data_IF_499246994201
#
_entry.id   IF_499246994201
#
_cell.length_a   1.000
_cell.length_b   1.000
_cell.length_c   1.000
_cell.angle_alpha   90.00
_cell.angle_beta   90.00
_cell.angle_gamma   90.00
#
_symmetry.space_group_name_H-M   'P 1'
#
loop_
_entity.id
_entity.type
_entity.pdbx_description
1 polymer ?
#
# COMPACT_ATOMS: atom_id res chain seq x y z
N UNK A 1 -36.09 5.35 19.00
CA UNK A 1 -35.68 5.91 17.56
C UNK A 1 -35.59 4.95 16.56
N UNK A 2 -36.68 4.73 15.59
CA UNK A 2 -36.17 3.67 14.65
C UNK A 2 -35.22 3.98 13.74
N UNK A 3 -34.06 3.16 13.82
CA UNK A 3 -32.83 3.33 12.94
C UNK A 3 -33.29 3.14 11.54
N UNK A 4 -33.28 4.17 10.76
CA UNK A 4 -33.35 4.43 9.31
C UNK A 4 -32.60 3.88 8.45
N UNK A 5 -32.56 2.58 7.99
CA UNK A 5 -31.64 1.58 7.24
C UNK A 5 -30.67 2.38 6.33
N UNK A 6 -31.36 3.50 5.38
CA UNK A 6 -30.88 4.36 4.42
C UNK A 6 -30.65 5.76 5.04
N UNK A 7 -30.56 6.19 6.21
CA UNK A 7 -30.00 7.24 6.94
C UNK A 7 -28.36 8.06 6.76
N UNK A 8 -27.68 7.03 5.41
CA UNK A 8 -26.82 7.65 5.52
C UNK A 8 -26.12 7.79 3.78
N UNK A 9 -25.96 8.89 4.15
CA UNK A 9 -25.78 8.89 2.29
C UNK A 9 -24.56 8.26 1.54
N UNK A 10 -24.45 7.71 0.62
CA UNK A 10 -22.81 6.88 0.45
C UNK A 10 -21.73 8.11 0.36
N UNK A 11 -20.22 7.98 0.94
CA UNK A 11 -19.68 8.53 0.60
C UNK A 11 -18.61 8.59 -0.84
N UNK A 12 -18.36 9.50 -1.75
CA UNK A 12 -17.78 9.45 -3.20
C UNK A 12 -16.27 8.45 -2.69
N UNK A 13 -16.39 7.67 -3.80
CA UNK A 13 -15.18 6.59 -3.50
C UNK A 13 -14.29 6.76 -5.08
N UNK A 14 -13.07 6.47 -5.20
CA UNK A 14 -12.47 5.65 -6.33
C UNK A 14 -12.00 4.76 -6.31
N UNK A 15 -12.55 4.07 -7.89
CA UNK A 15 -12.12 3.02 -8.59
C UNK A 15 -11.33 3.15 -9.70
N UNK A 16 -9.87 2.39 -9.27
CA UNK A 16 -9.03 2.31 -10.39
C UNK A 16 -8.81 0.71 -10.93
N UNK A 17 -8.95 0.83 -12.25
CA UNK A 17 -9.26 -0.70 -12.46
C UNK A 17 -7.41 -0.91 -13.07
N UNK A 18 -7.06 -2.30 -12.90
CA UNK A 18 -6.00 -2.54 -13.10
C UNK A 18 -6.00 -3.47 -14.60
N UNK A 19 -5.53 -2.73 -15.37
CA UNK A 19 -5.68 -4.21 -16.72
C UNK A 19 -4.67 -4.86 -16.59
N UNK A 20 -4.75 -6.25 -17.06
CA UNK A 20 -4.23 -7.53 -17.15
C UNK A 20 -2.35 -6.94 -17.94
N UNK A 21 -2.26 -5.00 -18.86
CA UNK A 21 -1.33 -5.50 -19.61
C UNK A 21 -0.17 -4.57 -18.26
N UNK A 22 -0.82 -4.12 -17.29
CA UNK A 22 -0.20 -3.46 -16.28
C UNK A 22 1.09 -4.05 -15.33
N UNK A 23 0.50 -5.68 -15.34
CA UNK A 23 1.52 -6.36 -14.29
C UNK A 23 2.50 -6.75 -15.25
N UNK A 24 2.26 -7.00 -16.60
CA UNK A 24 3.73 -6.98 -17.48
C UNK A 24 4.23 -5.88 -18.20
N UNK A 25 3.94 -4.53 -18.17
CA UNK A 25 4.51 -3.20 -18.18
C UNK A 25 5.43 -3.50 -16.58
N UNK A 26 5.29 -3.19 -15.62
CA UNK A 26 5.75 -3.38 -14.26
C UNK A 26 7.05 -3.98 -14.32
N UNK A 27 6.84 -5.02 -14.68
CA UNK A 27 7.79 -6.16 -14.39
C UNK A 27 9.08 -5.81 -14.47
N UNK A 28 9.65 -4.74 -15.14
CA UNK A 28 11.08 -4.10 -15.06
C UNK A 28 11.01 -3.06 -14.72
N UNK A 29 10.00 -2.10 -14.31
CA UNK A 29 9.50 -0.55 -13.58
C UNK A 29 9.04 -0.73 -12.37
N UNK A 30 9.77 -1.21 -11.60
CA UNK A 30 9.64 -1.20 -9.78
C UNK A 30 9.14 0.10 -9.64
N UNK A 31 9.86 1.46 -9.87
CA UNK A 31 9.68 2.89 -9.45
C UNK A 31 8.24 3.15 -9.72
N UNK A 32 7.54 2.50 -11.62
CA UNK A 32 6.21 2.95 -11.72
C UNK A 32 5.22 2.24 -11.13
N UNK A 33 5.35 0.75 -10.69
CA UNK A 33 4.62 0.26 -9.89
C UNK A 33 4.34 0.78 -8.21
N UNK A 34 5.76 0.93 -7.87
CA UNK A 34 5.56 1.83 -6.34
C UNK A 34 4.69 3.02 -6.36
N UNK A 35 5.30 4.01 -6.69
CA UNK A 35 4.07 5.03 -7.70
C UNK A 35 2.93 4.92 -7.74
N UNK A 36 2.31 4.42 -8.53
CA UNK A 36 1.16 3.75 -8.90
C UNK A 36 0.52 3.31 -7.35
N UNK A 37 0.89 2.07 -6.83
CA UNK A 37 0.20 1.92 -5.49
C UNK A 37 0.16 2.40 -4.81
N UNK A 38 1.41 3.71 -3.91
CA UNK A 38 1.23 5.28 -3.23
C UNK A 38 0.23 5.91 -4.02
N UNK A 39 -0.15 6.11 -4.98
CA UNK A 39 -1.12 7.33 -5.69
C UNK A 39 -2.34 6.32 -5.34
N UNK A 40 -2.79 5.28 -5.48
CA UNK A 40 -3.26 4.46 -4.97
C UNK A 40 -4.43 4.26 -3.64
N UNK A 41 -3.25 4.81 -2.93
CA UNK A 41 -3.15 4.70 -1.34
C UNK A 41 -3.44 5.88 -1.00
N UNK A 42 -3.17 6.80 -1.77
CA UNK A 42 -3.06 7.84 -1.34
C UNK A 42 -2.12 8.17 -0.29
N UNK A 43 -1.12 8.03 -0.34
CA UNK A 43 0.40 8.31 0.41
C UNK A 43 1.66 8.96 -0.28
N UNK A 44 1.63 10.01 0.42
CA UNK A 44 2.96 10.51 -0.11
C UNK A 44 4.50 9.58 -0.54
N UNK A 45 4.91 9.77 -1.38
CA UNK A 45 6.39 8.88 -1.52
C UNK A 45 7.39 9.17 -0.58
N UNK A 46 7.95 8.02 -0.03
CA UNK A 46 9.48 8.32 0.74
C UNK A 46 10.63 8.15 0.37
N UNK A 47 11.74 8.67 0.11
CA UNK A 47 13.03 7.95 -0.67
C UNK A 47 14.13 7.94 0.98
N UNK A 48 14.71 7.05 0.16
CA UNK A 48 15.98 6.92 1.16
C UNK A 48 16.07 6.27 2.56
N UNK A 49 14.62 5.21 2.60
CA UNK A 49 14.62 3.82 3.06
C UNK A 49 14.41 2.73 2.16
N UNK A 50 14.64 1.45 2.76
CA UNK A 50 15.03 0.54 1.81
C UNK A 50 13.68 -0.74 1.66
N UNK A 51 12.84 -0.60 2.89
CA UNK A 51 11.04 -1.26 3.00
C UNK A 51 10.21 -0.10 2.99
N UNK A 52 10.72 0.81 3.62
CA UNK A 52 9.46 1.83 3.36
C UNK A 52 9.36 2.78 2.14
N UNK A 53 7.99 2.75 2.15
CA UNK A 53 8.20 3.37 0.29
C UNK A 53 7.35 4.31 0.69
N UNK A 54 6.87 5.02 1.33
CA UNK A 54 5.53 6.10 1.44
C UNK A 54 5.31 6.17 2.92
N UNK A 55 3.89 7.08 3.06
CA UNK A 55 3.73 8.04 4.17
C UNK A 55 2.21 8.47 3.96
N UNK A 56 1.46 8.06 4.54
CA UNK A 56 -0.14 7.99 5.41
C UNK A 56 -0.51 8.84 6.62
N UNK A 57 -0.46 10.40 6.77
CA UNK A 57 -0.18 11.11 7.67
C UNK A 57 0.79 10.68 8.89
N UNK A 58 0.68 10.06 9.93
CA UNK A 58 1.41 9.28 11.18
C UNK A 58 2.16 7.97 10.81
N UNK A 59 1.85 7.29 10.02
CA UNK A 59 2.13 6.09 9.34
C UNK A 59 2.89 6.07 8.36
N UNK A 60 4.09 4.88 8.32
CA UNK A 60 4.97 4.32 7.08
C UNK A 60 4.26 3.30 6.04
N UNK A 61 4.28 3.40 5.27
CA UNK A 61 3.53 2.66 4.23
C UNK A 61 5.07 2.03 3.61
N UNK A 62 4.51 0.52 3.68
CA UNK A 62 5.54 -0.65 2.81
C UNK A 62 4.63 -1.35 1.68
N UNK A 63 5.31 -1.48 0.28
CA UNK A 63 4.47 -1.97 -0.50
C UNK A 63 5.38 -3.57 -0.44
N UNK A 64 4.29 -4.31 -1.11
CA UNK A 64 5.10 -5.44 -0.93
C UNK A 64 5.50 -5.97 -2.65
N UNK A 65 6.13 -7.16 -2.50
CA UNK A 65 6.39 -7.20 -3.99
C UNK A 65 5.12 -7.35 -5.42
N UNK A 66 5.42 -7.44 -6.50
CA UNK A 66 4.39 -7.31 -7.47
C UNK A 66 3.71 -9.14 -7.95
N UNK A 67 4.88 -9.46 -7.67
CA UNK A 67 4.35 -11.35 -7.79
C UNK A 67 5.03 -12.76 -6.99
N UNK A 68 4.42 -11.75 -5.60
CA UNK A 68 4.78 -12.86 -4.33
C UNK A 68 3.75 -11.63 -3.39
N UNK A 69 3.06 -12.44 -2.71
CA UNK A 69 3.00 -12.72 -1.17
C UNK A 69 4.30 -11.57 -0.26
N UNK A 70 3.44 -10.46 0.43
CA UNK A 70 4.47 -10.40 1.78
C UNK A 70 4.91 -11.35 2.73
N UNK A 71 6.10 -11.21 3.23
CA UNK A 71 6.57 -12.68 3.71
C UNK A 71 6.59 -12.14 5.56
N UNK A 72 6.53 -12.82 6.64
CA UNK A 72 7.01 -12.43 7.40
C UNK A 72 8.23 -11.81 8.22
N UNK A 73 9.45 -12.13 7.38
CA UNK A 73 10.68 -11.73 7.85
C UNK A 73 10.62 -10.40 6.78
N UNK A 74 9.74 -10.16 5.53
CA UNK A 74 9.66 -8.70 4.73
C UNK A 74 9.07 -7.60 6.47
N UNK A 75 8.31 -8.44 7.05
CA UNK A 75 6.96 -7.22 7.79
C UNK A 75 8.52 -7.05 8.69
N UNK A 76 9.12 -8.21 9.27
CA UNK A 76 10.27 -8.13 10.40
C UNK A 76 10.97 -6.74 9.80
N UNK A 77 11.07 -7.00 8.79
CA UNK A 77 12.27 -5.75 8.10
C UNK A 77 11.80 -4.52 8.52
N UNK A 78 10.29 -4.48 7.69
CA UNK A 78 9.82 -3.18 7.38
C UNK A 78 9.63 -2.68 9.34
N UNK A 79 9.37 -3.38 10.55
CA UNK A 79 9.35 -3.53 11.52
C UNK A 79 10.60 -2.73 12.38
N UNK A 80 11.58 -3.13 12.03
CA UNK A 80 12.88 -3.03 12.37
C UNK A 80 13.36 -1.58 11.50
N UNK A 81 13.37 -1.29 10.80
CA UNK A 81 13.35 -0.05 10.20
C UNK A 81 12.00 1.27 10.49
N UNK A 82 11.04 0.78 10.59
CA UNK A 82 10.08 1.77 11.13
C UNK A 82 10.86 2.24 13.01
N UNK A 83 11.34 1.32 13.55
CA UNK A 83 12.10 1.51 15.01
C UNK A 83 12.91 2.53 15.00
N UNK A 84 14.33 2.16 13.38
CA UNK A 84 15.37 2.91 13.53
C UNK A 84 14.84 4.29 13.28
N UNK A 85 14.18 4.73 12.64
CA UNK A 85 13.52 5.55 12.31
C UNK A 85 12.40 6.77 12.76
N UNK A 86 11.67 6.04 14.00
CA UNK A 86 11.07 6.35 15.00
C UNK A 86 9.49 6.66 13.97
N UNK A 87 8.63 5.98 13.68
CA UNK A 87 7.79 5.05 12.88
C UNK A 87 7.02 4.58 14.15
N UNK A 88 6.02 4.58 14.25
CA UNK A 88 5.39 4.14 15.39
C UNK A 88 3.91 3.39 15.17
N UNK A 89 3.91 3.67 13.49
CA UNK A 89 2.58 2.71 12.77
C UNK A 89 3.26 2.89 11.24
N UNK A 90 2.55 1.72 10.81
CA UNK A 90 2.89 1.41 9.53
C UNK A 90 2.31 0.28 8.88
N UNK A 91 1.65 0.69 7.67
CA UNK A 91 0.36 0.39 7.06
C UNK A 91 1.31 -0.78 5.81
N UNK A 92 1.04 -2.30 5.76
CA UNK A 92 1.51 -2.97 4.88
C UNK A 92 0.61 -3.36 3.76
N UNK A 93 1.06 -3.01 2.45
CA UNK A 93 0.12 -3.22 1.36
C UNK A 93 0.68 -4.72 0.53
N UNK A 94 0.22 -5.52 0.14
CA UNK A 94 -0.06 -7.04 -0.22
C UNK A 94 -0.75 -7.52 -1.41
N UNK A 95 -0.27 -8.05 -2.46
CA UNK A 95 -1.40 -8.82 -3.31
C UNK A 95 -1.76 -9.63 -2.49
N UNK A 96 -3.17 -10.19 -2.28
CA UNK A 96 -3.50 -11.70 -2.35
C UNK A 96 -3.63 -12.43 -3.80
N UNK A 97 -3.31 -13.62 -3.72
CA UNK A 97 -3.54 -14.43 -5.00
C UNK A 97 -4.37 -15.53 -4.03
N UNK A 98 -5.87 -15.25 -4.45
CA UNK A 98 -6.83 -16.62 -4.71
C UNK A 98 -6.69 -17.68 -5.60
N UNK A 99 -6.01 -18.59 -5.39
CA UNK A 99 -6.12 -20.16 -6.28
C UNK A 99 -7.64 -20.26 -6.12
#
# INVERSE_FOLDING_TARGET
MKHKKYGKPARPFEIWNIGNYETIYWKDKEEDYLNFMLKLYQAQTLTGFRYLHGRKGDKAVHIGPLNAPVTMEEVEKVVIECRANNFNKADVLGWVWSY
#
